data_IF_254011314445
#
_entry.id   IF_254011314445
#
_cell.length_a   1.000
_cell.length_b   1.000
_cell.length_c   1.000
_cell.angle_alpha   90.00
_cell.angle_beta   90.00
_cell.angle_gamma   90.00
#
_symmetry.space_group_name_H-M   'P 1'
#
loop_
_entity.id
_entity.type
_entity.pdbx_description
1 polymer ?
#
# COMPACT_ATOMS: atom_id res chain seq x y z
N UNK A 1 12.08 18.98 -14.03
CA UNK A 1 11.05 19.34 -14.34
C UNK A 1 10.05 18.98 -13.22
N UNK A 2 9.52 19.26 -12.07
CA UNK A 2 8.40 18.71 -11.14
C UNK A 2 7.21 19.25 -11.52
N UNK A 3 6.26 18.68 -11.76
CA UNK A 3 5.03 18.37 -11.73
C UNK A 3 3.75 18.59 -10.55
N UNK A 4 3.59 19.78 -9.89
CA UNK A 4 2.97 20.08 -8.97
C UNK A 4 1.82 20.30 -9.29
N UNK A 5 0.88 19.29 -8.65
CA UNK A 5 -0.38 19.11 -9.09
C UNK A 5 -1.03 19.43 -7.56
N UNK A 6 -1.60 21.02 -7.56
CA UNK A 6 -2.32 21.56 -6.13
C UNK A 6 -3.73 21.11 -6.43
N UNK A 7 -4.37 20.43 -5.32
CA UNK A 7 -6.36 20.42 -5.02
C UNK A 7 -6.39 21.76 -4.78
N UNK A 8 -7.29 22.31 -5.32
CA UNK A 8 -8.19 24.03 -5.14
C UNK A 8 -8.54 23.96 -4.17
N UNK A 9 -9.45 22.38 -3.79
CA UNK A 9 -10.52 21.88 -3.02
C UNK A 9 -9.86 22.39 -1.67
N UNK A 10 -8.76 21.08 -1.78
CA UNK A 10 -8.03 20.71 -0.44
C UNK A 10 -7.84 22.09 0.20
N UNK A 11 -7.07 23.04 -0.58
CA UNK A 11 -6.61 24.43 -0.13
C UNK A 11 -7.56 25.57 0.80
N UNK A 12 -8.33 25.15 -0.27
CA UNK A 12 -9.58 26.14 0.41
C UNK A 12 -10.14 25.73 1.71
N UNK A 13 -9.93 24.42 1.65
CA UNK A 13 -10.56 23.83 2.92
C UNK A 13 -10.15 23.77 3.98
N UNK A 14 -8.27 24.01 3.57
CA UNK A 14 -7.10 24.38 5.10
C UNK A 14 -7.81 25.79 4.88
N UNK A 15 -7.40 26.56 4.47
CA UNK A 15 -7.74 28.15 4.66
C UNK A 15 -9.43 28.37 5.40
N UNK A 16 -10.03 27.88 5.20
CA UNK A 16 -11.35 27.67 5.91
C UNK A 16 -11.11 27.34 7.56
N UNK A 17 -10.63 26.21 7.49
CA UNK A 17 -10.34 25.85 9.16
C UNK A 17 -9.59 26.67 9.54
N UNK A 18 -8.44 27.13 8.99
CA UNK A 18 -7.03 28.44 9.64
C UNK A 18 -8.04 29.33 10.01
N UNK A 19 -8.56 29.95 9.32
CA UNK A 19 -9.57 30.98 9.86
C UNK A 19 -10.55 31.16 10.79
N UNK A 20 -11.01 29.67 10.72
CA UNK A 20 -12.32 29.44 11.87
C UNK A 20 -11.59 29.48 12.98
N UNK A 21 -10.52 28.91 12.77
CA UNK A 21 -9.78 28.12 14.44
C UNK A 21 -8.66 29.22 15.00
N UNK A 22 -8.68 30.51 13.92
CA UNK A 22 -7.61 31.28 14.08
C UNK A 22 -5.56 31.11 14.37
N UNK A 23 -5.86 29.66 13.66
CA UNK A 23 -4.61 29.08 13.57
C UNK A 23 -3.51 29.36 12.43
N UNK A 24 -2.42 29.54 11.83
CA UNK A 24 -1.84 29.36 10.63
C UNK A 24 -2.48 27.99 9.92
N UNK A 25 -2.28 28.29 9.11
CA UNK A 25 -2.51 26.67 7.94
C UNK A 25 -1.47 25.70 7.85
N UNK A 26 -0.11 25.69 8.45
CA UNK A 26 0.24 25.00 9.14
C UNK A 26 0.28 24.21 9.41
N UNK A 27 -0.02 24.75 10.76
CA UNK A 27 -0.63 23.43 11.84
C UNK A 27 -1.60 23.01 11.77
N UNK A 28 -2.87 23.46 11.15
CA UNK A 28 -3.95 22.40 10.82
C UNK A 28 -3.53 21.37 9.92
N UNK A 29 -2.77 21.46 9.19
CA UNK A 29 -2.09 20.59 8.46
C UNK A 29 -1.02 19.81 8.97
N UNK A 30 -0.24 20.07 10.15
CA UNK A 30 0.45 19.37 10.56
C UNK A 30 -0.45 18.41 12.00
N UNK A 31 -1.19 18.71 12.68
CA UNK A 31 -2.23 18.21 13.38
C UNK A 31 -3.26 16.94 12.54
N UNK A 32 -3.80 17.74 11.03
CA UNK A 32 -4.44 17.02 10.07
C UNK A 32 -3.77 15.74 9.94
N UNK A 33 -2.21 16.00 10.13
CA UNK A 33 -1.46 14.37 9.44
C UNK A 33 -1.03 13.61 10.79
N UNK A 34 -0.94 14.19 11.67
CA UNK A 34 -0.57 13.56 13.12
C UNK A 34 -2.01 12.43 13.17
N UNK A 35 -3.40 13.57 13.08
CA UNK A 35 -4.10 12.44 13.25
C UNK A 35 -4.30 11.35 11.93
N UNK A 36 -4.32 11.37 10.88
CA UNK A 36 -4.16 10.49 9.91
C UNK A 36 -3.38 9.51 10.11
N UNK A 37 -1.98 9.74 10.59
CA UNK A 37 -0.96 8.44 11.05
C UNK A 37 -1.62 7.93 11.79
N UNK A 38 -1.72 8.35 13.08
CA UNK A 38 -2.65 7.78 14.18
C UNK A 38 -3.78 6.95 13.54
N UNK A 39 -4.67 7.05 12.94
CA UNK A 39 -5.83 6.37 12.59
C UNK A 39 -5.47 5.34 11.43
N UNK A 40 -3.90 5.21 10.29
CA UNK A 40 -3.30 4.33 9.51
C UNK A 40 -3.11 3.24 10.67
N UNK A 41 -2.64 4.12 11.79
CA UNK A 41 -1.84 2.66 12.67
C UNK A 41 -2.54 2.00 13.35
N UNK A 42 -3.89 2.22 13.29
CA UNK A 42 -4.76 1.31 13.85
C UNK A 42 -5.44 0.50 13.35
N UNK A 43 -5.70 0.80 11.96
CA UNK A 43 -6.27 0.36 10.74
C UNK A 43 -5.67 -0.43 10.10
N UNK A 44 -4.40 -0.05 9.76
CA UNK A 44 -3.07 -1.04 9.26
C UNK A 44 -3.04 -2.63 9.95
N UNK A 45 -2.86 -2.13 11.62
CA UNK A 45 -2.34 -3.35 11.85
C UNK A 45 -3.22 -4.24 12.43
N UNK A 46 -4.87 -3.95 12.70
CA UNK A 46 -5.65 -4.41 12.50
C UNK A 46 -5.88 -5.56 10.70
N UNK A 47 -6.18 -4.62 9.86
CA UNK A 47 -6.03 -5.11 8.34
C UNK A 47 -5.21 -6.29 8.06
N UNK A 48 -4.15 -6.45 8.58
CA UNK A 48 -2.89 -6.66 7.81
C UNK A 48 -3.24 -8.41 9.15
N UNK A 49 -3.30 -8.06 10.07
CA UNK A 49 -3.19 -9.66 11.37
C UNK A 49 -4.57 -10.68 10.49
N UNK A 50 -5.82 -9.72 10.52
CA UNK A 50 -7.05 -10.02 10.06
C UNK A 50 -7.03 -10.53 8.19
N UNK A 51 -5.94 -9.89 7.51
CA UNK A 51 -5.75 -10.95 6.63
C UNK A 51 -4.93 -12.36 6.17
N UNK A 52 -4.00 -12.44 7.32
CA UNK A 52 -3.11 -13.42 7.47
C UNK A 52 -4.00 -14.29 8.09
N UNK A 53 -4.72 -13.90 9.12
CA UNK A 53 -5.38 -14.87 10.09
C UNK A 53 -6.27 -16.20 9.57
N UNK A 54 -6.62 -16.25 8.02
CA UNK A 54 -7.08 -17.43 7.20
C UNK A 54 -5.90 -18.18 6.79
N UNK A 55 -4.28 -17.68 6.61
CA UNK A 55 -3.38 -18.42 6.36
C UNK A 55 -2.80 -19.57 6.98
N UNK A 56 -3.31 -20.41 6.46
CA UNK A 56 -3.15 -21.79 6.81
C UNK A 56 -4.62 -22.43 7.06
N UNK A 57 -5.68 -22.40 7.34
CA UNK A 57 -6.61 -23.05 7.18
C UNK A 57 -7.29 -23.99 6.15
N UNK A 58 -6.24 -23.75 4.83
CA UNK A 58 -6.40 -24.90 4.05
C UNK A 58 -6.66 -26.26 3.71
N UNK A 59 -8.03 -27.06 3.84
CA UNK A 59 -8.04 -28.68 3.81
C UNK A 59 -7.20 -28.93 2.50
N UNK A 60 -6.56 -28.06 1.18
CA UNK A 60 -6.07 -28.70 0.65
C UNK A 60 -4.50 -29.19 1.17
N UNK A 61 -4.20 -29.78 0.96
CA UNK A 61 -2.63 -31.06 1.11
C UNK A 61 -1.66 -29.91 0.81
N UNK A 62 -0.86 -30.50 1.81
CA UNK A 62 0.53 -29.72 2.20
C UNK A 62 1.17 -29.87 0.60
N UNK A 63 1.76 -28.80 -0.26
CA UNK A 63 2.13 -28.87 -1.65
C UNK A 63 3.55 -28.59 -1.42
N UNK A 64 3.99 -28.40 -0.09
CA UNK A 64 5.54 -28.66 -0.24
C UNK A 64 5.73 -29.88 -0.17
N UNK A 65 5.20 -31.44 -0.60
CA UNK A 65 6.06 -32.48 -0.69
C UNK A 65 5.61 -32.77 -1.62
N UNK A 66 5.05 -31.81 -2.90
CA UNK A 66 5.44 -32.25 -4.45
C UNK A 66 5.68 -30.62 -4.88
N UNK A 67 6.51 -30.22 -4.11
CA UNK A 67 7.49 -28.72 -4.90
C UNK A 67 8.45 -29.16 -6.17
N UNK A 68 9.29 -30.30 -6.22
CA UNK A 68 9.55 -30.63 -7.62
C UNK A 68 8.96 -31.00 -8.34
N UNK A 69 7.86 -31.74 -7.81
CA UNK A 69 6.74 -31.79 -9.43
C UNK A 69 6.06 -30.63 -9.53
N UNK A 70 5.67 -30.28 -9.07
CA UNK A 70 5.52 -28.52 -9.66
C UNK A 70 6.72 -27.82 -10.29
N UNK A 71 7.88 -27.58 -9.46
CA UNK A 71 8.49 -26.76 -10.69
C UNK A 71 9.15 -27.53 -11.77
N UNK A 72 8.90 -28.69 -12.01
CA UNK A 72 9.20 -29.89 -13.30
C UNK A 72 7.96 -29.13 -14.36
N UNK A 73 6.93 -29.10 -13.78
CA UNK A 73 5.71 -28.84 -14.65
C UNK A 73 5.95 -27.28 -15.32
N UNK A 74 6.58 -26.22 -14.43
CA UNK A 74 6.11 -25.15 -14.28
C UNK A 74 7.19 -24.55 -15.83
N UNK A 75 8.08 -25.56 -16.34
CA UNK A 75 8.36 -25.24 -17.55
C UNK A 75 7.71 -24.68 -18.82
N UNK A 76 6.48 -23.54 -18.81
CA UNK A 76 6.38 -22.78 -19.92
C UNK A 76 7.80 -21.52 -19.49
N UNK A 77 8.96 -21.42 -20.11
CA UNK A 77 9.62 -20.43 -20.05
C UNK A 77 8.46 -18.84 -20.36
N UNK A 78 8.14 -18.19 -19.42
CA UNK A 78 7.80 -16.64 -19.81
C UNK A 78 8.59 -16.66 -20.74
N UNK A 79 8.00 -16.33 -22.06
CA UNK A 79 8.59 -16.14 -23.22
C UNK A 79 9.34 -14.90 -22.87
N UNK A 80 10.64 -14.43 -22.70
CA UNK A 80 11.40 -13.41 -22.76
C UNK A 80 12.32 -13.09 -21.77
N UNK A 81 12.44 -13.91 -20.80
CA UNK A 81 14.37 -14.00 -19.61
C UNK A 81 15.17 -14.58 -20.32
N UNK A 82 15.26 -14.21 -21.86
CA UNK A 82 16.29 -15.11 -22.19
C UNK A 82 17.82 -14.21 -22.12
N UNK A 83 18.94 -14.81 -21.40
CA UNK A 83 19.95 -13.30 -21.44
C UNK A 83 21.03 -13.15 -22.70
N UNK A 84 20.01 -13.16 -23.56
CA UNK A 84 20.63 -12.91 -25.39
C UNK A 84 20.29 -11.33 -25.90
N UNK A 85 18.96 -11.02 -24.99
CA UNK A 85 18.48 -9.82 -25.94
C UNK A 85 19.03 -8.68 -25.68
N UNK A 86 20.19 -8.58 -26.04
CA UNK A 86 21.43 -7.16 -26.13
C UNK A 86 22.40 -7.92 -27.04
N UNK A 87 22.49 -7.89 -28.29
CA UNK A 87 23.40 -6.97 -29.43
C UNK A 87 22.72 -7.64 -30.52
#
# INVERSE_FOLDING_TARGET
>A
MSIHIVDEQLVHRIERIARRERREEVDVIAEALELYEEKAEETGARSFLLSVAGIGRSEERDVSERDEEILANEVDPLRGWSPGDRS
#
